data_IF_365697525976
#
_entry.id   IF_365697525976
#
_cell.length_a   1.000
_cell.length_b   1.000
_cell.length_c   1.000
_cell.angle_alpha   90.00
_cell.angle_beta   90.00
_cell.angle_gamma   90.00
#
_symmetry.space_group_name_H-M   'P 1'
#
loop_
_entity.id
_entity.type
_entity.pdbx_description
1 polymer ?
#
# COMPACT_ATOMS: atom_id res chain seq x y z
N UNK A 1 5.37 -19.10 6.20
CA UNK A 1 5.62 -17.49 5.22
C UNK A 1 6.82 -16.56 6.27
N UNK A 2 7.46 -16.29 5.20
CA UNK A 2 8.85 -15.11 5.71
C UNK A 2 8.93 -14.19 5.11
N UNK A 3 8.62 -13.46 6.16
CA UNK A 3 8.74 -11.75 5.83
C UNK A 3 10.70 -11.48 5.63
N UNK A 4 11.11 -10.58 4.81
CA UNK A 4 12.20 -10.46 4.84
C UNK A 4 12.35 -8.77 4.91
N UNK A 5 13.60 -8.28 5.28
CA UNK A 5 13.52 -7.01 5.70
C UNK A 5 13.64 -6.12 4.58
N UNK A 6 12.57 -5.25 4.23
CA UNK A 6 12.58 -3.99 3.36
C UNK A 6 13.27 -3.01 3.10
N UNK A 7 14.16 -2.58 4.73
CA UNK A 7 14.90 -1.65 5.15
C UNK A 7 13.98 -0.20 5.22
N UNK A 8 14.96 0.72 5.55
CA UNK A 8 14.64 2.24 6.42
C UNK A 8 13.81 3.10 5.09
N UNK A 9 13.18 3.84 5.39
CA UNK A 9 12.59 5.02 4.57
C UNK A 9 12.65 6.56 5.43
N UNK A 10 14.33 6.86 5.02
CA UNK A 10 14.75 7.80 6.04
C UNK A 10 14.03 9.29 5.74
N UNK A 11 13.29 9.35 4.31
CA UNK A 11 12.25 10.64 4.21
C UNK A 11 11.09 10.41 5.09
N UNK A 12 10.58 9.27 5.33
CA UNK A 12 9.41 9.23 6.19
C UNK A 12 9.60 8.76 7.32
N UNK A 13 10.48 8.35 7.93
CA UNK A 13 10.93 8.14 9.52
C UNK A 13 10.27 6.80 9.44
N UNK A 14 10.56 5.82 8.01
CA UNK A 14 9.88 4.21 8.87
C UNK A 14 10.49 3.26 8.24
N UNK A 15 10.26 2.38 8.85
CA UNK A 15 11.19 0.82 7.98
C UNK A 15 9.69 -0.18 7.66
N UNK A 16 9.88 -0.79 6.86
CA UNK A 16 9.30 -2.38 6.86
C UNK A 16 9.78 -3.87 6.52
N UNK A 17 8.84 -4.72 6.64
CA UNK A 17 9.22 -6.06 5.92
C UNK A 17 7.90 -6.18 5.17
N UNK A 18 8.64 -6.85 4.39
CA UNK A 18 8.04 -7.44 3.11
C UNK A 18 7.69 -9.14 2.93
N UNK A 19 6.71 -9.18 2.91
CA UNK A 19 6.30 -10.42 2.46
C UNK A 19 5.77 -10.03 0.23
N UNK A 20 7.01 -10.72 -0.50
CA UNK A 20 6.78 -11.19 -1.25
C UNK A 20 5.57 -12.08 -2.21
N UNK A 21 4.40 -11.89 -2.73
CA UNK A 21 3.00 -12.45 -3.10
C UNK A 21 3.67 -12.89 -4.73
N UNK A 22 2.63 -13.74 -5.19
CA UNK A 22 2.50 -14.03 -6.59
C UNK A 22 2.03 -12.79 -7.43
N UNK A 23 1.69 -12.72 -8.47
CA UNK A 23 1.10 -12.26 -9.64
C UNK A 23 1.64 -10.61 -9.24
N UNK A 24 2.95 -10.62 -9.06
CA UNK A 24 3.16 -9.25 -8.64
C UNK A 24 2.96 -8.18 -7.83
N UNK A 25 2.19 -8.81 -6.59
CA UNK A 25 1.49 -8.49 -5.07
C UNK A 25 2.81 -8.11 -4.21
N UNK A 26 2.39 -7.83 -3.02
CA UNK A 26 3.32 -8.27 -2.21
C UNK A 26 2.72 -7.25 -0.56
N UNK A 27 2.44 -7.99 0.29
CA UNK A 27 2.09 -7.54 1.61
C UNK A 27 3.51 -6.77 2.42
N UNK A 28 3.16 -5.39 2.69
CA UNK A 28 4.39 -4.40 3.30
C UNK A 28 3.60 -4.63 5.09
N UNK A 29 5.10 -4.57 6.09
CA UNK A 29 4.11 -4.60 7.33
C UNK A 29 5.26 -3.54 7.91
N UNK A 30 4.69 -1.82 7.77
CA UNK A 30 5.49 -1.13 8.32
C UNK A 30 5.54 -0.14 9.42
N UNK A 31 6.32 -0.05 9.88
CA UNK A 31 6.80 0.82 11.81
C UNK A 31 7.10 2.01 11.43
N UNK A 32 6.86 2.85 12.65
CA UNK A 32 7.59 4.26 12.42
C UNK A 32 9.03 3.97 13.56
N UNK A 33 9.61 4.89 13.39
CA UNK A 33 11.35 5.14 13.48
C UNK A 33 10.98 6.23 14.65
N UNK A 34 11.21 6.34 15.67
CA UNK A 34 11.76 7.24 16.80
C UNK A 34 13.15 8.43 16.16
N UNK A 35 12.39 9.14 14.82
CA UNK A 35 12.89 10.15 13.88
C UNK A 35 12.11 10.82 13.27
N UNK A 36 12.77 12.55 13.50
CA UNK A 36 12.09 13.77 13.00
C UNK A 36 11.15 13.94 12.15
N UNK A 37 11.17 13.04 10.77
CA UNK A 37 10.89 13.04 9.71
C UNK A 37 9.44 12.24 9.74
N UNK A 38 9.29 11.64 10.84
CA UNK A 38 8.36 10.57 10.34
C UNK A 38 7.13 11.38 11.23
N UNK A 39 6.91 12.62 11.93
CA UNK A 39 6.19 13.83 12.27
C UNK A 39 6.20 14.87 11.33
N UNK A 40 6.97 15.01 10.34
CA UNK A 40 6.72 15.89 9.55
C UNK A 40 6.31 15.37 7.83
N UNK A 41 6.02 14.38 7.33
CA UNK A 41 5.64 14.22 6.32
C UNK A 41 4.50 12.71 6.33
N UNK A 42 3.28 13.28 5.42
CA UNK A 42 2.39 12.68 5.18
C UNK A 42 2.42 10.97 5.56
N UNK A 43 2.90 10.24 4.84
CA UNK A 43 3.33 8.97 5.26
C UNK A 43 3.65 8.32 6.48
N UNK A 44 4.74 9.31 6.98
CA UNK A 44 5.18 8.72 8.63
C UNK A 44 4.12 9.25 9.56
N UNK A 45 3.36 10.41 9.06
CA UNK A 45 2.24 10.52 9.95
C UNK A 45 1.37 9.78 10.23
N UNK A 46 1.00 9.00 8.68
CA UNK A 46 -0.15 8.30 8.60
C UNK A 46 0.08 6.66 9.40
N UNK A 47 1.70 6.48 9.58
CA UNK A 47 1.58 5.19 10.43
C UNK A 47 2.20 5.37 11.58
N UNK A 48 2.66 6.33 12.22
CA UNK A 48 2.61 7.00 13.67
C UNK A 48 1.13 6.91 14.39
N UNK A 49 0.29 7.52 13.61
CA UNK A 49 -1.33 7.68 13.95
C UNK A 49 -2.10 5.80 14.04
N UNK A 50 -1.60 5.72 13.04
CA UNK A 50 -2.14 3.99 12.82
C UNK A 50 -1.67 3.17 13.89
N UNK A 51 -0.66 3.29 14.28
CA UNK A 51 0.60 2.74 15.49
C UNK A 51 0.01 3.17 16.89
N UNK A 52 -0.90 4.24 17.02
CA UNK A 52 -1.18 4.59 18.68
C UNK A 52 -2.25 4.22 18.90
N UNK A 53 -3.06 4.14 17.48
CA UNK A 53 -4.42 3.08 17.33
C UNK A 53 -4.38 1.62 17.36
N UNK A 54 -3.02 1.13 18.07
CA UNK A 54 -3.16 -0.18 17.69
C UNK A 54 -2.56 -1.01 16.85
N UNK A 55 -2.67 -0.29 15.75
CA UNK A 55 -2.29 -0.90 14.60
C UNK A 55 -3.14 -1.77 13.45
N UNK A 56 -2.74 -2.15 12.63
CA UNK A 56 -3.72 -3.00 11.65
C UNK A 56 -3.37 -2.21 10.30
N UNK A 57 -4.28 -2.75 9.04
CA UNK A 57 -4.70 -1.80 8.51
C UNK A 57 -4.34 -0.49 8.10
N UNK A 58 -3.36 0.04 7.46
CA UNK A 58 -3.31 1.36 7.09
C UNK A 58 -3.86 1.99 5.54
N UNK A 59 -3.72 0.63 4.87
CA UNK A 59 -4.74 1.06 3.50
C UNK A 59 -4.32 0.61 2.16
N UNK A 60 -4.38 0.31 1.07
CA UNK A 60 -4.05 -0.53 0.16
C UNK A 60 -3.59 0.63 -0.83
N UNK A 61 -2.33 -0.20 -1.76
CA UNK A 61 -1.89 0.41 -3.07
C UNK A 61 -2.03 0.05 -4.13
N UNK A 62 -2.04 0.80 -5.03
CA UNK A 62 -2.09 0.68 -7.19
C UNK A 62 -0.94 0.54 -7.20
N UNK A 63 0.01 -0.03 -8.34
CA UNK A 63 0.51 -0.05 -9.16
C UNK A 63 0.13 0.58 -10.08
N UNK A 64 0.86 1.50 -10.77
CA UNK A 64 0.66 1.92 -11.73
C UNK A 64 1.92 2.26 -12.92
N UNK A 65 1.98 2.15 -14.05
CA UNK A 65 2.97 2.81 -14.86
C UNK A 65 2.76 4.35 -15.35
N UNK A 66 2.01 5.35 -15.00
CA UNK A 66 1.89 6.01 -15.41
C UNK A 66 1.04 7.03 -14.34
N UNK A 67 1.83 7.79 -13.47
CA UNK A 67 1.39 8.89 -12.87
C UNK A 67 0.14 10.50 -13.54
N UNK A 68 0.71 10.71 -14.70
CA UNK A 68 0.22 11.75 -15.03
C UNK A 68 -1.27 12.41 -15.69
N UNK A 69 -2.03 11.24 -15.53
CA UNK A 69 -3.42 11.06 -15.27
C UNK A 69 -3.83 11.18 -14.10
N UNK A 70 -3.31 10.45 -13.11
CA UNK A 70 -3.77 10.63 -11.84
C UNK A 70 -3.64 12.25 -11.33
N UNK A 71 -2.54 12.73 -11.70
CA UNK A 71 -1.66 13.79 -10.76
C UNK A 71 -2.76 15.09 -11.39
N UNK A 72 -3.04 14.59 -12.65
CA UNK A 72 -4.15 16.08 -13.33
C UNK A 72 -5.54 15.68 -12.36
N UNK A 73 -5.86 14.62 -12.26
CA UNK A 73 -7.38 14.05 -11.83
C UNK A 73 -7.19 14.44 -10.41
N UNK A 74 -5.95 14.73 -9.56
CA UNK A 74 -6.11 14.94 -8.00
C UNK A 74 -5.61 15.81 -7.81
N UNK A 75 -5.23 16.62 -8.96
CA UNK A 75 -4.42 18.34 -8.91
C UNK A 75 -3.59 18.52 -7.94
N UNK A 76 -2.65 17.71 -7.73
CA UNK A 76 -1.54 17.63 -7.24
C UNK A 76 -0.37 16.24 -7.97
N UNK A 77 1.36 16.78 -7.72
CA UNK A 77 2.29 15.68 -7.86
C UNK A 77 2.50 14.66 -7.20
N UNK A 78 2.88 13.65 -7.73
CA UNK A 78 3.57 12.91 -7.08
C UNK A 78 4.82 13.07 -6.10
N UNK A 79 4.70 12.20 -5.04
CA UNK A 79 6.20 12.84 -4.43
C UNK A 79 7.22 11.27 -4.46
N UNK A 80 8.51 11.83 -4.64
CA UNK A 80 9.58 10.89 -4.76
C UNK A 80 9.89 10.38 -3.42
N UNK A 81 9.73 8.86 -3.07
CA UNK A 81 10.00 7.83 -2.13
C UNK A 81 11.59 7.10 -2.69
N UNK A 82 12.25 6.69 -1.37
CA UNK A 82 13.14 6.18 -1.61
C UNK A 82 13.43 5.17 -0.24
N UNK A 83 13.94 4.05 0.06
CA UNK A 83 14.25 3.00 0.79
C UNK A 83 15.83 2.45 0.20
N UNK A 84 16.40 2.64 1.66
CA UNK A 84 18.19 1.52 1.68
C UNK A 84 18.06 0.22 1.76
N UNK A 85 18.08 -0.63 1.34
CA UNK A 85 18.30 -1.89 1.36
C UNK A 85 19.44 -2.05 2.04
N UNK A 86 19.59 -3.44 2.99
CA UNK A 86 20.51 -4.53 3.65
C UNK A 86 21.85 -4.08 3.09
N UNK A 87 21.95 -4.55 1.61
CA UNK A 87 23.14 -4.34 1.08
C UNK A 87 23.55 -3.45 0.19
N UNK A 88 22.94 -1.80 0.78
CA UNK A 88 23.26 -0.57 0.10
C UNK A 88 22.45 -0.33 -1.08
N UNK A 89 21.87 -1.26 -1.11
CA UNK A 89 20.94 -0.79 -2.44
C UNK A 89 19.79 0.10 -2.61
N UNK A 90 19.44 1.06 -3.12
CA UNK A 90 18.69 2.06 -3.18
C UNK A 90 17.42 1.65 -3.84
N UNK A 91 16.22 1.73 -3.45
CA UNK A 91 15.23 1.66 -4.06
C UNK A 91 14.24 2.88 -4.18
N UNK A 92 13.99 3.04 -5.46
CA UNK A 92 12.99 4.68 -5.96
C UNK A 92 11.43 4.25 -6.53
N UNK A 93 10.86 5.46 -5.86
CA UNK A 93 9.44 4.85 -6.43
C UNK A 93 8.64 6.79 -6.56
N UNK A 94 7.85 6.76 -6.94
CA UNK A 94 6.82 8.13 -6.93
C UNK A 94 5.83 7.61 -6.01
N UNK A 95 4.99 8.43 -5.61
CA UNK A 95 3.70 7.88 -5.00
C UNK A 95 3.13 9.29 -4.64
N UNK A 96 1.66 8.86 -4.56
CA UNK A 96 0.29 9.97 -4.99
C UNK A 96 -0.99 9.53 -4.52
N UNK A 97 -1.36 10.43 -3.68
CA UNK A 97 -2.89 9.88 -2.58
C UNK A 97 -2.53 9.51 -1.12
N UNK A 98 -1.48 9.83 -0.38
CA UNK A 98 -1.38 9.31 0.92
C UNK A 98 -2.26 10.26 1.71
N UNK A 99 -2.26 11.95 1.50
CA UNK A 99 -3.13 12.45 1.73
C UNK A 99 -4.53 12.47 1.99
N UNK A 100 -4.98 11.54 1.00
CA UNK A 100 -6.13 11.60 0.78
C UNK A 100 -6.73 9.93 1.05
N UNK A 101 -5.91 9.03 1.84
CA UNK A 101 -5.83 7.95 2.32
C UNK A 101 -6.32 7.96 3.48
N UNK A 102 -5.16 9.30 4.28
CA UNK A 102 -5.78 9.82 5.82
C UNK A 102 -6.78 9.96 6.20
N UNK A 103 -7.58 10.85 5.21
CA UNK A 103 -8.86 12.26 5.13
C UNK A 103 -9.89 10.89 4.71
N UNK A 104 -10.02 9.57 4.17
CA UNK A 104 -10.79 8.61 3.52
C UNK A 104 -9.85 7.53 3.12
N UNK A 105 -9.63 6.50 4.79
CA UNK A 105 -9.03 5.44 4.39
C UNK A 105 -9.45 4.21 3.35
N UNK A 106 -10.48 4.34 2.99
CA UNK A 106 -10.96 3.61 2.09
C UNK A 106 -10.20 3.53 0.06
N UNK A 107 -9.84 4.58 0.00
CA UNK A 107 -9.20 4.70 -1.12
C UNK A 107 -7.19 4.19 -0.98
N UNK A 108 -7.19 4.01 -1.97
CA UNK A 108 -5.64 3.65 -2.28
C UNK A 108 -4.93 4.79 -2.65
N UNK A 109 -3.37 4.55 -2.36
CA UNK A 109 -2.83 5.45 -2.92
C UNK A 109 -2.28 5.21 -4.30
N UNK A 110 -1.39 5.75 -4.75
CA UNK A 110 -0.20 5.18 -5.77
C UNK A 110 0.68 4.98 -5.96
N UNK A 111 1.51 4.38 -6.41
CA UNK A 111 2.51 4.17 -6.52
C UNK A 111 3.51 3.82 -8.32
N UNK A 112 4.31 4.61 -8.61
CA UNK A 112 4.84 4.03 -9.73
C UNK A 112 6.26 3.74 -9.33
N UNK A 113 6.62 2.16 -9.83
CA UNK A 113 8.15 2.27 -9.07
C UNK A 113 9.14 2.66 -10.42
N UNK A 114 10.46 2.56 -9.84
CA UNK A 114 11.59 3.04 -11.16
C UNK A 114 11.75 1.64 -11.78
N UNK A 115 12.08 2.04 -13.14
CA UNK A 115 12.04 1.12 -13.92
C UNK A 115 13.02 -0.10 -13.50
N UNK A 116 14.10 0.44 -12.95
CA UNK A 116 15.55 -0.10 -12.76
C UNK A 116 15.14 -0.96 -11.20
N UNK A 117 14.11 -0.76 -10.66
CA UNK A 117 14.25 -1.31 -8.86
C UNK A 117 13.79 -2.67 -9.17
N UNK A 118 14.33 -3.33 -7.74
CA UNK A 118 13.76 -4.89 -7.67
C UNK A 118 12.28 -4.35 -6.99
N UNK A 119 11.62 -4.87 -7.58
CA UNK A 119 10.15 -5.12 -7.41
C UNK A 119 10.14 -5.80 -5.57
N UNK A 120 9.41 -5.68 -4.76
CA UNK A 120 8.77 -6.00 -3.99
C UNK A 120 8.23 -7.52 -3.65
N UNK A 121 7.32 -7.83 -4.69
CA UNK A 121 7.19 -8.98 -5.14
C UNK A 121 8.19 -9.77 -5.55
N UNK A 122 9.29 -9.42 -5.78
CA UNK A 122 10.63 -10.44 -6.41
C UNK A 122 10.72 -11.88 -5.49
N UNK A 123 10.48 -12.87 -6.09
CA UNK A 123 10.52 -13.98 -5.51
C UNK A 123 9.34 -14.84 -4.96
N UNK A 124 8.52 -13.77 -5.25
CA UNK A 124 7.21 -14.32 -4.02
C UNK A 124 6.51 -15.37 -5.24
N UNK A 125 5.97 -16.90 -4.48
CA UNK A 125 5.96 -18.09 -5.27
C UNK A 125 4.94 -19.24 -4.54
N UNK A 126 4.44 -18.66 -3.15
CA UNK A 126 3.89 -19.39 -2.35
C UNK A 126 2.61 -19.01 -1.61
N UNK A 127 2.33 -17.64 -2.06
CA UNK A 127 1.22 -16.88 -1.37
C UNK A 127 0.52 -15.73 -2.12
N UNK A 128 -0.62 -16.29 -2.62
CA UNK A 128 -1.74 -15.73 -3.34
C UNK A 128 -2.18 -14.68 -2.61
N UNK A 129 -2.70 -13.23 -3.22
CA UNK A 129 -3.47 -12.16 -2.74
C UNK A 129 -4.64 -12.90 -3.44
N UNK A 130 -5.75 -13.04 -2.93
CA UNK A 130 -6.84 -13.92 -3.53
C UNK A 130 -7.99 -12.35 -3.74
N UNK A 131 -8.21 -11.76 -2.27
CA UNK A 131 -9.31 -11.01 -2.22
C UNK A 131 -8.97 -9.94 -1.27
N UNK A 132 -8.99 -8.45 -1.85
CA UNK A 132 -9.41 -7.16 -0.30
C UNK A 132 -11.02 -7.27 -0.35
N UNK A 133 -10.91 -6.87 0.97
CA UNK A 133 -12.33 -6.19 1.72
C UNK A 133 -12.24 -5.14 2.20
N UNK A 134 -12.90 -4.31 1.73
CA UNK A 134 -13.24 -3.08 1.88
C UNK A 134 -14.40 -2.21 2.47
N UNK A 135 -14.03 -1.79 3.40
CA UNK A 135 -15.31 -1.09 4.22
C UNK A 135 -15.80 0.44 3.62
N UNK A 136 -16.59 0.37 2.88
CA UNK A 136 -16.99 1.47 2.18
C UNK A 136 -17.71 1.46 1.53
N UNK A 137 -17.34 2.85 0.36
CA UNK A 137 -18.67 3.08 -0.48
C UNK A 137 -17.86 2.47 -2.39
N UNK A 138 -17.96 1.54 -2.79
CA UNK A 138 -17.27 1.47 -4.23
C UNK A 138 -17.46 2.50 -5.73
N UNK A 139 -18.72 3.67 -5.65
CA UNK A 139 -18.93 4.58 -6.35
C UNK A 139 -18.04 5.50 -5.91
N UNK A 140 -17.75 5.80 -4.62
CA UNK A 140 -16.12 6.84 -4.10
C UNK A 140 -14.90 5.57 -4.90
N UNK A 141 -14.77 4.81 -4.04
CA UNK A 141 -13.42 4.22 -5.02
C UNK A 141 -13.09 4.48 -6.34
N UNK A 142 -14.63 3.36 -7.62
CA UNK A 142 -14.36 3.97 -8.60
C UNK A 142 -13.67 5.67 -9.58
N UNK A 143 -14.32 6.35 -8.45
CA UNK A 143 -14.40 7.58 -9.03
C UNK A 143 -12.88 8.17 -8.48
N UNK A 144 -12.45 7.85 -7.88
CA UNK A 144 -10.90 7.70 -7.33
C UNK A 144 -10.21 7.17 -8.33
N UNK A 145 -10.38 5.91 -8.75
CA UNK A 145 -9.50 5.20 -9.57
C UNK A 145 -9.79 5.89 -11.02
N UNK A 146 -10.73 6.36 -11.60
CA UNK A 146 -10.90 7.65 -12.76
C UNK A 146 -11.35 5.99 -13.66
N UNK A 147 -12.58 4.62 -13.19
CA UNK A 147 -12.66 3.64 -13.90
C UNK A 147 -13.51 2.42 -12.80
N UNK A 148 -14.20 2.00 -13.23
CA UNK A 148 -14.32 0.87 -12.07
C UNK A 148 -13.43 -0.15 -11.65
N UNK A 149 -13.53 0.10 -10.12
CA UNK A 149 -12.55 -0.87 -9.75
C UNK A 149 -12.03 -2.70 -10.10
N UNK A 150 -13.32 -3.03 -10.08
CA UNK A 150 -13.41 -4.62 -10.47
C UNK A 150 -12.82 -4.65 -12.09
N UNK A 151 -12.04 -3.86 -12.57
CA UNK A 151 -11.68 -3.67 -14.00
C UNK A 151 -10.22 -3.42 -13.93
N UNK A 152 -10.29 -2.32 -13.45
CA UNK A 152 -9.11 -1.84 -12.53
C UNK A 152 -8.12 -3.04 -12.07
N UNK A 153 -8.59 -3.40 -11.64
CA UNK A 153 -8.02 -4.75 -10.36
C UNK A 153 -8.30 -6.05 -10.53
N UNK A 154 -8.27 -6.41 -11.93
CA UNK A 154 -8.92 -7.47 -12.69
C UNK A 154 -8.23 -8.92 -12.06
N UNK A 155 -6.88 -8.88 -11.32
CA UNK A 155 -5.93 -10.10 -10.85
C UNK A 155 -6.32 -9.65 -9.18
N UNK A 156 -7.73 -8.85 -8.89
CA UNK A 156 -8.05 -9.68 -7.40
C UNK A 156 -9.52 -9.18 -7.15
N UNK A 157 -10.08 -10.03 -6.58
CA UNK A 157 -11.24 -10.11 -5.78
C UNK A 157 -11.64 -8.44 -5.19
N UNK A 158 -12.37 -7.98 -5.34
CA UNK A 158 -12.65 -6.77 -4.28
C UNK A 158 -13.94 -6.96 -3.71
N UNK A 159 -14.28 -7.41 -2.53
CA UNK A 159 -15.54 -7.16 -1.68
C UNK A 159 -15.87 -5.75 -0.94
N UNK A 160 -17.12 -5.76 -0.97
CA UNK A 160 -17.26 -4.34 -0.27
C UNK A 160 -18.31 -4.84 1.04
N UNK A 161 -18.17 -4.02 2.17
CA UNK A 161 -18.73 -4.31 3.24
C UNK A 161 -19.12 -2.44 4.10
N UNK A 162 -20.46 -2.40 4.87
CA UNK A 162 -20.23 -1.53 5.54
C UNK A 162 -19.11 -1.16 6.53
N UNK A 163 -18.89 0.08 6.73
CA UNK A 163 -17.92 0.55 8.18
C UNK A 163 -18.67 0.06 9.36
N UNK A 164 -17.96 -0.39 10.22
CA UNK A 164 -18.54 -0.65 11.86
C UNK A 164 -18.25 0.78 12.85
N UNK A 165 -16.92 1.47 12.26
CA UNK A 165 -16.38 2.46 13.16
C UNK A 165 -16.20 3.44 11.80
N UNK A 166 -15.14 3.20 10.74
CA UNK A 166 -14.57 4.00 9.65
C UNK A 166 -14.41 3.24 8.35
N UNK A 167 -14.63 3.32 7.33
CA UNK A 167 -13.97 3.51 6.23
C UNK A 167 -12.88 2.89 6.07
N UNK A 168 -11.94 1.76 4.97
CA UNK A 168 -11.01 1.47 4.81
C UNK A 168 -10.44 0.36 4.25
N UNK A 169 -9.46 -0.42 3.72
CA UNK A 169 -9.36 -1.94 4.16
C UNK A 169 -9.20 -2.56 5.43
N UNK A 170 -10.92 -3.46 4.80
CA UNK A 170 -11.21 -4.40 6.17
C UNK A 170 -10.51 -5.91 6.77
N UNK A 171 -10.23 -6.53 5.20
CA UNK A 171 -9.00 -7.40 5.28
C UNK A 171 -8.57 -7.79 4.31
N UNK A 172 -7.50 -8.79 4.07
CA UNK A 172 -7.06 -9.47 2.77
C UNK A 172 -7.21 -11.10 2.89
N UNK A 173 -7.45 -11.27 2.45
CA UNK A 173 -7.11 -12.59 1.97
C UNK A 173 -6.81 -13.71 1.06
N UNK A 174 -5.78 -14.46 1.48
CA UNK A 174 -4.58 -15.21 1.14
C UNK A 174 -5.00 -16.38 0.62
N UNK A 175 -4.20 -17.14 -0.48
CA UNK A 175 -3.72 -18.51 -0.07
C UNK A 175 -2.35 -19.01 -0.42
N UNK A 176 -2.50 -20.08 0.59
CA UNK A 176 -0.90 -20.01 1.32
C UNK A 176 -0.80 -21.46 1.47
N UNK A 177 0.05 -22.37 1.39
CA UNK A 177 0.58 -23.73 1.10
C UNK A 177 -0.37 -24.50 2.02
N UNK A 178 -0.45 -23.13 3.37
CA UNK A 178 -1.39 -24.43 4.63
C UNK A 178 -2.83 -24.05 4.52
N UNK A 179 -3.42 -23.42 3.29
CA UNK A 179 -4.62 -23.05 3.15
C UNK A 179 -5.11 -21.78 3.20
N UNK A 180 -6.52 -21.40 3.06
CA UNK A 180 -6.91 -20.13 2.78
C UNK A 180 -6.52 -19.36 4.08
N UNK A 181 -6.44 -18.17 4.62
CA UNK A 181 -5.68 -17.02 5.89
C UNK A 181 -6.40 -15.73 5.25
N UNK A 182 -7.53 -15.16 5.98
CA UNK A 182 -7.82 -14.21 6.37
C UNK A 182 -7.61 -13.01 7.12
N UNK A 183 -6.56 -12.45 7.04
CA UNK A 183 -6.39 -11.04 7.94
C UNK A 183 -7.33 -10.03 8.07
#
# INVERSE_FOLDING_TARGET
VTFFDGGFHPRFGTRNRILPLTAGHYLEVVGVLDHPAADKVPFGQAVRARTAEGGGWLGWVVAVDDLAPLEQRIGRKAIEGHRHLPNGTVLTWHQLGIKDLQVDPQLPFFVKWASDAIHPSAGGREVELLKIEIAGDPARVDEWLGGRSKEILADVDIGWCSPRNRPGLAAAIFSTPRGEVRI
#
